data_IF_328055542374
#
_entry.id   IF_328055542374
#
_cell.length_a   1.000
_cell.length_b   1.000
_cell.length_c   1.000
_cell.angle_alpha   90.00
_cell.angle_beta   90.00
_cell.angle_gamma   90.00
#
_symmetry.space_group_name_H-M   'P 1'
#
loop_
_entity.id
_entity.type
_entity.pdbx_description
1 polymer ?
#
# COMPACT_ATOMS: atom_id res chain seq x y z
N UNK A 1 -7.80 13.15 -22.09
CA UNK A 1 -7.02 11.62 -21.95
C UNK A 1 -6.32 11.95 -20.44
N UNK A 2 -6.41 11.77 -19.35
CA UNK A 2 -5.15 11.43 -18.12
C UNK A 2 -4.93 10.58 -17.74
N UNK A 3 -3.54 10.62 -17.96
CA UNK A 3 -2.72 9.15 -17.98
C UNK A 3 -2.63 8.52 -16.46
N UNK A 4 -2.86 7.27 -16.39
CA UNK A 4 -3.23 6.83 -15.40
C UNK A 4 -2.07 7.40 -14.12
N UNK A 5 -1.48 7.70 -13.80
CA UNK A 5 -0.22 8.43 -13.22
C UNK A 5 -1.11 9.18 -11.99
N UNK A 6 -1.96 9.99 -12.59
CA UNK A 6 -2.82 10.89 -12.23
C UNK A 6 -3.60 10.24 -10.46
N UNK A 7 -3.75 8.71 -10.50
CA UNK A 7 -4.43 8.24 -9.91
C UNK A 7 -3.86 7.34 -8.24
N UNK A 8 -2.60 6.98 -8.77
CA UNK A 8 -1.83 6.19 -7.85
C UNK A 8 -1.09 7.09 -7.41
N UNK A 9 -0.43 8.48 -8.25
CA UNK A 9 0.34 9.38 -7.40
C UNK A 9 -0.42 10.02 -6.74
N UNK A 10 -1.74 10.85 -6.37
CA UNK A 10 -2.58 11.36 -5.31
C UNK A 10 -2.45 10.66 -4.21
N UNK A 11 -1.94 8.86 -3.64
CA UNK A 11 -2.13 8.77 -2.50
C UNK A 11 -1.02 8.15 -1.98
N UNK A 12 0.28 8.83 -2.65
CA UNK A 12 1.60 8.63 -1.91
C UNK A 12 2.90 9.20 -1.86
N UNK A 13 2.87 10.62 -2.39
CA UNK A 13 4.06 11.28 -2.74
C UNK A 13 3.38 12.68 -2.39
N UNK A 14 3.50 13.95 -1.52
CA UNK A 14 3.88 15.30 -1.51
C UNK A 14 3.65 15.75 -1.20
N UNK A 15 4.04 16.36 0.20
CA UNK A 15 3.86 16.80 1.36
C UNK A 15 4.37 18.03 0.06
N UNK A 16 3.82 19.22 0.21
CA UNK A 16 4.38 20.52 -0.42
C UNK A 16 3.07 21.27 -1.90
N UNK A 17 2.59 21.94 -1.19
CA UNK A 17 1.16 22.38 -1.92
C UNK A 17 0.94 22.88 -3.32
N UNK A 18 0.13 22.55 -4.05
CA UNK A 18 -0.41 23.48 -5.21
C UNK A 18 -2.22 23.36 -4.67
N UNK A 19 -2.69 24.76 -4.44
CA UNK A 19 -3.97 24.58 -4.33
C UNK A 19 -4.88 24.23 -5.73
N UNK A 20 -5.56 23.31 -5.69
CA UNK A 20 -7.05 22.98 -6.11
C UNK A 20 -7.93 22.39 -5.13
N UNK A 21 -8.75 22.93 -4.52
CA UNK A 21 -9.92 22.54 -3.46
C UNK A 21 -10.67 21.65 -4.11
N UNK A 22 -10.27 20.74 -3.66
CA UNK A 22 -11.06 19.26 -3.19
C UNK A 22 -10.18 18.49 -2.23
N UNK A 23 -10.33 19.18 -1.26
CA UNK A 23 -10.07 18.47 0.18
C UNK A 23 -10.48 17.12 0.33
N UNK A 24 -9.61 15.82 -0.27
CA UNK A 24 -9.60 15.24 0.75
C UNK A 24 -9.48 14.80 1.71
N UNK A 25 -10.49 15.07 2.79
CA UNK A 25 -10.55 15.05 3.78
C UNK A 25 -9.63 13.50 4.62
N UNK A 26 -8.57 13.90 4.52
CA UNK A 26 -7.63 12.91 4.82
C UNK A 26 -7.98 12.78 6.49
N UNK A 27 -9.04 12.14 6.85
CA UNK A 27 -9.85 11.44 7.43
C UNK A 27 -8.54 10.60 8.58
N UNK A 28 -8.13 11.52 9.52
CA UNK A 28 -8.53 11.40 11.03
C UNK A 28 -9.47 9.96 11.44
N UNK A 29 -8.99 8.91 10.48
CA UNK A 29 -9.82 7.29 11.21
C UNK A 29 -8.14 6.88 11.61
N UNK A 30 -8.23 7.39 13.20
CA UNK A 30 -7.95 6.38 14.57
C UNK A 30 -6.44 5.95 14.03
N UNK A 31 -5.61 6.54 13.36
CA UNK A 31 -3.85 6.39 13.17
C UNK A 31 -3.61 5.38 13.10
N UNK A 32 -4.21 4.64 11.71
CA UNK A 32 -4.29 3.18 11.29
C UNK A 32 -3.63 3.03 9.59
N UNK A 33 -2.47 3.93 9.52
CA UNK A 33 -1.56 4.57 8.37
C UNK A 33 -1.21 3.85 7.30
N UNK A 34 -1.19 2.76 7.41
CA UNK A 34 -1.25 1.90 6.13
C UNK A 34 -3.11 1.14 5.53
N UNK A 35 -3.80 1.38 6.70
CA UNK A 35 -5.14 1.08 6.71
C UNK A 35 -5.97 2.52 6.30
N UNK A 36 -5.96 3.25 5.46
CA UNK A 36 -6.41 4.61 5.25
C UNK A 36 -8.24 4.11 4.65
N UNK A 37 -8.28 3.19 4.04
CA UNK A 37 -9.62 2.94 3.00
C UNK A 37 -10.23 1.99 4.72
N UNK A 38 -12.33 2.79 4.91
CA UNK A 38 -12.59 1.79 5.75
C UNK A 38 -13.31 0.89 5.15
N UNK A 39 -14.15 0.05 5.89
CA UNK A 39 -14.75 -1.14 5.03
C UNK A 39 -15.89 -0.58 4.36
N UNK A 40 -16.49 0.26 4.92
CA UNK A 40 -17.75 1.04 3.87
C UNK A 40 -17.37 1.44 2.31
N UNK A 41 -15.91 1.99 2.69
CA UNK A 41 -15.25 2.81 1.34
C UNK A 41 -14.82 1.70 0.65
N UNK A 42 -14.39 0.51 1.11
CA UNK A 42 -13.77 -0.59 0.35
C UNK A 42 -15.19 -1.61 -0.17
N UNK A 43 -16.17 -1.44 0.59
CA UNK A 43 -17.71 -2.00 -0.27
C UNK A 43 -18.15 -1.25 -1.06
N UNK A 44 -17.72 0.08 -1.18
CA UNK A 44 -18.33 1.18 -2.21
C UNK A 44 -17.98 0.50 -3.28
N UNK A 45 -19.19 0.67 -4.51
CA UNK A 45 -19.03 0.10 -5.62
C UNK A 45 -18.66 1.61 -6.74
N UNK A 46 -17.83 1.95 -5.95
CA UNK A 46 -17.30 3.16 -6.58
C UNK A 46 -16.44 2.52 -8.00
N UNK A 47 -17.04 2.30 -9.35
CA UNK A 47 -15.64 2.07 -10.21
C UNK A 47 -15.21 3.19 -10.61
N UNK A 48 -14.83 4.32 -10.07
CA UNK A 48 -13.28 5.07 -10.28
C UNK A 48 -12.45 4.61 -9.33
N UNK A 49 -12.85 4.11 -8.08
CA UNK A 49 -11.55 3.13 -7.72
C UNK A 49 -10.62 1.55 -8.31
N UNK A 50 -11.77 1.50 -9.20
CA UNK A 50 -10.91 0.02 -10.16
C UNK A 50 -10.91 -1.11 -9.00
N UNK A 51 -11.32 -1.38 -8.04
CA UNK A 51 -11.11 -2.14 -6.95
C UNK A 51 -10.96 -3.48 -7.26
N UNK A 52 -9.99 -4.23 -7.22
CA UNK A 52 -10.23 -5.98 -7.87
C UNK A 52 -10.21 -6.86 -6.68
N UNK A 53 -11.21 -8.07 -7.37
CA UNK A 53 -11.04 -9.23 -6.14
C UNK A 53 -9.90 -10.19 -6.58
N UNK A 54 -9.53 -11.04 -5.71
CA UNK A 54 -10.11 -11.41 -4.61
C UNK A 54 -9.88 -10.63 -3.28
N UNK A 55 -8.74 -9.58 -3.79
CA UNK A 55 -8.16 -8.92 -3.07
C UNK A 55 -9.05 -7.33 -2.22
N UNK A 56 -10.06 -7.19 -2.90
CA UNK A 56 -11.30 -6.16 -1.97
C UNK A 56 -12.02 -7.03 -0.60
N UNK A 57 -12.65 -8.13 -1.19
CA UNK A 57 -13.02 -9.17 -0.15
C UNK A 57 -11.94 -9.90 0.99
N UNK A 58 -10.90 -9.67 0.40
CA UNK A 58 -9.59 -10.41 1.44
C UNK A 58 -9.69 -9.50 2.59
N UNK A 59 -9.17 -7.74 1.99
CA UNK A 59 -8.90 -6.83 2.95
C UNK A 59 -10.08 -6.50 3.87
N UNK A 60 -11.60 -6.21 3.51
CA UNK A 60 -12.42 -6.39 4.46
C UNK A 60 -12.30 -7.42 5.26
N UNK A 61 -12.28 -8.89 4.93
CA UNK A 61 -11.85 -9.99 5.99
C UNK A 61 -11.10 -9.71 7.02
N UNK A 62 -10.03 -9.50 6.70
CA UNK A 62 -8.96 -9.32 7.45
C UNK A 62 -9.12 -7.76 8.35
N UNK A 63 -9.53 -6.96 8.03
CA UNK A 63 -9.94 -5.88 8.76
C UNK A 63 -11.38 -6.56 9.74
N UNK A 64 -12.01 -6.99 9.93
CA UNK A 64 -13.23 -7.32 10.89
C UNK A 64 -12.60 -8.38 11.48
N UNK A 65 -11.35 -9.12 10.90
CA UNK A 65 -11.03 -10.43 11.97
C UNK A 65 -9.79 -9.90 13.25
N UNK A 66 -9.10 -8.70 12.68
CA UNK A 66 -8.17 -7.60 13.06
C UNK A 66 -7.25 -8.41 12.32
N UNK A 67 -6.86 -8.93 11.41
CA UNK A 67 -5.09 -9.46 10.83
C UNK A 67 -5.20 -8.26 9.85
N UNK A 68 -4.22 -7.13 10.68
CA UNK A 68 -3.58 -6.30 10.28
C UNK A 68 -2.53 -6.26 9.25
N UNK A 69 -1.84 -7.20 9.38
CA UNK A 69 -0.67 -7.99 8.52
C UNK A 69 -1.44 -8.20 6.82
N UNK A 70 -2.24 -9.20 6.92
CA UNK A 70 -3.28 -9.54 6.01
C UNK A 70 -4.16 -8.18 5.22
N UNK A 71 -4.43 -7.19 6.12
CA UNK A 71 -5.56 -6.46 5.53
C UNK A 71 -4.44 -5.38 4.59
N UNK A 72 -3.17 -4.47 5.11
CA UNK A 72 -2.10 -4.09 4.49
C UNK A 72 -1.47 -4.96 3.30
N UNK A 73 -1.31 -5.85 3.24
CA UNK A 73 -1.02 -7.21 2.14
C UNK A 73 -1.88 -7.24 0.78
N UNK A 74 -3.37 -6.97 1.76
CA UNK A 74 -4.36 -6.68 0.37
C UNK A 74 -4.82 -5.51 0.09
N UNK A 75 -4.45 -4.46 0.47
CA UNK A 75 -4.98 -3.06 0.33
C UNK A 75 -3.59 -3.08 -0.82
N UNK A 76 -2.03 -3.21 -0.69
CA UNK A 76 -1.38 -2.97 -1.59
C UNK A 76 -1.59 -3.53 -3.19
N UNK A 77 -2.86 -4.87 -3.19
CA UNK A 77 -2.90 -5.39 -4.13
C UNK A 77 -4.08 -5.32 -4.99
N UNK A 78 -5.54 -4.77 -3.99
CA UNK A 78 -6.89 -4.42 -4.25
C UNK A 78 -6.83 -3.16 -5.49
N UNK A 79 -6.03 -2.60 -6.05
CA UNK A 79 -5.74 -1.42 -6.61
C UNK A 79 -5.57 -2.71 -8.18
N UNK A 80 -5.14 -3.87 -8.41
CA UNK A 80 -4.82 -4.40 -9.69
C UNK A 80 -3.26 -3.95 -10.56
N UNK A 81 -2.95 -3.04 -9.49
CA UNK A 81 -1.56 -2.84 -9.91
C UNK A 81 -0.19 -4.24 -10.04
N UNK A 82 -0.59 -5.15 -9.48
CA UNK A 82 0.32 -5.92 -8.68
C UNK A 82 0.10 -7.49 -9.09
N UNK A 83 0.89 -8.18 -9.51
CA UNK A 83 0.75 -9.76 -10.22
C UNK A 83 1.52 -10.40 -9.07
N UNK A 84 1.40 -11.49 -8.45
CA UNK A 84 1.97 -12.26 -7.29
C UNK A 84 2.87 -11.85 -6.45
N UNK A 85 2.51 -10.48 -5.71
CA UNK A 85 2.99 -9.71 -4.87
C UNK A 85 4.26 -9.06 -5.31
N UNK A 86 4.25 -9.03 -6.99
CA UNK A 86 5.04 -8.05 -7.94
C UNK A 86 4.37 -6.78 -8.30
N UNK A 87 4.78 -5.37 -8.67
CA UNK A 87 4.15 -4.74 -9.51
C UNK A 87 4.09 -4.93 -10.72
N UNK A 88 3.04 -4.51 -11.74
CA UNK A 88 3.17 -4.91 -13.17
C UNK A 88 3.93 -3.33 -13.72
N UNK A 89 3.76 -2.69 -13.67
CA UNK A 89 4.48 -1.35 -14.04
C UNK A 89 5.91 -1.35 -13.81
N UNK A 90 6.29 -1.99 -12.28
CA UNK A 90 7.40 -1.95 -11.95
C UNK A 90 7.82 -3.53 -11.62
N UNK A 91 8.18 -4.40 -12.30
CA UNK A 91 8.53 -5.56 -12.03
C UNK A 91 9.67 -6.05 -11.39
N UNK A 92 10.60 -4.90 -10.87
CA UNK A 92 11.46 -5.36 -10.15
C UNK A 92 11.76 -4.68 -8.78
N UNK A 93 10.13 -4.17 -8.37
CA UNK A 93 9.47 -4.07 -7.30
C UNK A 93 8.75 -4.69 -6.82
N UNK A 94 8.83 -5.47 -5.78
CA UNK A 94 8.05 -6.76 -4.67
C UNK A 94 6.82 -5.94 -3.95
N UNK A 95 5.96 -5.66 -3.64
CA UNK A 95 4.55 -5.39 -2.78
C UNK A 95 5.32 -5.14 -1.41
N UNK A 96 5.98 -5.85 -0.89
CA UNK A 96 6.79 -5.87 -0.09
C UNK A 96 7.76 -4.97 0.43
N UNK A 97 8.64 -4.53 -0.77
CA UNK A 97 10.01 -3.57 -0.79
C UNK A 97 9.25 -2.31 -0.75
N UNK A 98 8.10 -2.52 -1.17
CA UNK A 98 7.27 -0.93 -1.63
C UNK A 98 6.63 -1.07 0.13
N UNK A 99 6.08 -1.57 0.93
CA UNK A 99 5.83 -1.89 2.29
C UNK A 99 6.96 -1.45 2.66
N UNK A 100 8.27 -1.97 2.91
CA UNK A 100 9.46 -1.34 3.36
C UNK A 100 9.76 0.23 3.20
N UNK A 101 9.97 0.64 2.18
CA UNK A 101 9.71 1.90 1.58
C UNK A 101 8.85 2.91 2.46
N UNK A 102 7.53 2.81 2.23
CA UNK A 102 6.68 3.41 2.31
C UNK A 102 6.78 3.60 3.90
N UNK A 103 7.02 2.31 5.17
CA UNK A 103 7.06 2.01 6.58
C UNK A 103 8.09 3.18 6.62
N UNK A 104 9.45 3.22 6.29
CA UNK A 104 10.53 3.65 6.51
C UNK A 104 10.11 5.21 6.04
N UNK A 105 9.27 5.94 4.84
CA UNK A 105 8.79 6.69 4.83
C UNK A 105 8.24 7.42 5.94
N UNK A 106 7.38 6.66 6.52
CA UNK A 106 6.34 7.21 7.76
C UNK A 106 6.90 7.46 8.95
N UNK A 107 7.78 6.36 9.52
CA UNK A 107 8.31 6.61 10.58
C UNK A 107 9.25 7.61 10.73
N UNK A 108 9.76 8.20 9.36
CA UNK A 108 10.84 9.26 9.05
C UNK A 108 9.78 10.92 8.60
N UNK A 109 8.79 10.94 8.58
CA UNK A 109 7.93 12.21 8.39
C UNK A 109 6.69 12.59 9.35
N UNK A 110 6.21 11.04 9.74
CA UNK A 110 5.13 11.04 10.30
C UNK A 110 4.83 10.45 11.45
N UNK A 111 6.18 10.99 12.66
CA UNK A 111 6.29 10.39 14.11
C UNK A 111 4.80 10.16 14.96
N UNK A 112 3.95 11.09 14.86
CA UNK A 112 3.09 10.62 15.91
C UNK A 112 1.81 9.90 15.45
N UNK A 113 1.61 10.17 14.26
CA UNK A 113 0.73 8.88 12.97
C UNK A 113 1.35 7.53 13.36
N UNK A 114 2.34 7.30 13.26
CA UNK A 114 3.55 6.25 13.84
C UNK A 114 3.70 5.31 14.79
N UNK A 115 3.24 6.12 15.88
CA UNK A 115 3.59 5.44 17.23
C UNK A 115 2.38 5.38 17.05
N UNK A 116 1.04 5.89 16.73
CA UNK A 116 -0.52 5.34 17.12
C UNK A 116 -0.76 4.45 15.93
N UNK A 117 -0.30 3.81 15.09
CA UNK A 117 -0.33 3.06 14.59
C UNK A 117 0.24 1.95 14.81
N UNK A 118 1.56 1.73 15.54
CA UNK A 118 1.79 0.64 15.97
C UNK A 118 1.28 0.43 17.68
N UNK A 119 0.93 0.99 18.14
CA UNK A 119 0.05 0.49 19.20
C UNK A 119 -1.67 0.09 18.63
N UNK A 120 -1.59 0.31 17.68
CA UNK A 120 -2.85 -0.48 17.17
C UNK A 120 -2.19 -2.09 16.28
N UNK A 121 -1.58 -1.61 15.54
CA UNK A 121 -0.86 -3.21 15.33
C UNK A 121 -0.52 -4.30 16.48
N UNK A 122 0.10 -3.51 17.52
CA UNK A 122 -0.08 -4.79 18.41
C UNK A 122 -1.21 -5.26 18.83
N UNK A 123 -2.27 -5.34 18.49
CA UNK A 123 -4.07 -6.22 18.68
C UNK A 123 -4.22 -6.75 17.50
N UNK A 124 -3.15 -7.11 16.63
CA UNK A 124 -3.32 -7.52 15.51
C UNK A 124 -3.58 -9.14 16.25
N UNK A 125 -4.51 -10.12 15.55
CA UNK A 125 -4.78 -11.69 15.07
C UNK A 125 -4.01 -12.14 14.73
N UNK A 126 -3.87 -12.99 14.52
CA UNK A 126 -2.95 -14.29 13.77
C UNK A 126 -3.45 -13.89 11.91
N UNK A 127 -1.80 -13.65 11.56
CA UNK A 127 -2.16 -12.94 10.15
C UNK A 127 -1.68 -14.80 9.33
N UNK A 128 -1.82 -14.59 8.39
CA UNK A 128 -1.07 -15.41 7.26
C UNK A 128 0.22 -14.91 6.39
N UNK A 129 0.18 -13.51 6.42
CA UNK A 129 1.40 -12.44 6.40
C UNK A 129 2.08 -12.14 7.45
N UNK A 130 2.26 -12.44 8.15
CA UNK A 130 2.72 -12.38 9.89
C UNK A 130 4.09 -11.38 9.60
N UNK A 131 5.18 -11.39 8.19
CA UNK A 131 6.42 -10.89 7.97
C UNK A 131 5.97 -9.77 7.48
N UNK A 132 4.50 -8.87 6.89
CA UNK A 132 4.66 -7.67 7.03
C UNK A 132 4.52 -7.03 8.52
N UNK A 133 3.98 -7.53 9.51
CA UNK A 133 4.00 -6.96 10.24
C UNK A 133 5.48 -6.74 11.16
N UNK A 134 6.08 -7.99 10.52
CA UNK A 134 7.78 -8.16 11.39
C UNK A 134 8.61 -7.18 10.25
N UNK A 135 8.08 -6.81 9.15
CA UNK A 135 8.67 -5.71 8.73
C UNK A 135 8.69 -3.82 9.20
N UNK A 136 7.20 -3.92 9.44
CA UNK A 136 6.95 -2.53 10.08
C UNK A 136 7.52 -2.44 11.38
N UNK A 137 7.48 -3.82 12.38
CA UNK A 137 7.67 -3.65 13.60
C UNK A 137 9.57 -3.33 13.83
N UNK A 138 10.74 -4.40 12.78
CA UNK A 138 11.70 -3.84 12.73
C UNK A 138 11.92 -2.77 12.37
N UNK A 139 11.18 -1.96 11.73
CA UNK A 139 11.54 -0.46 11.24
C UNK A 139 11.23 0.82 12.61
N UNK A 140 9.96 -0.01 13.18
CA UNK A 140 10.21 1.06 14.51
C UNK A 140 10.92 1.04 15.08
N UNK A 141 11.53 -0.30 15.84
CA UNK A 141 12.79 -0.52 16.20
C UNK A 141 14.47 0.58 15.71
N UNK A 142 14.64 0.49 14.19
CA UNK A 142 15.33 0.71 14.42
C UNK A 142 15.90 2.39 14.36
N UNK A 143 17.05 2.74 14.19
CA UNK A 143 17.40 3.70 14.58
C UNK A 143 17.31 4.76 13.48
N UNK A 144 16.88 5.91 13.59
CA UNK A 144 17.07 7.08 13.17
C UNK A 144 17.98 7.10 12.02
N UNK A 145 19.59 7.24 12.25
CA UNK A 145 20.18 7.80 11.36
C UNK A 145 19.99 6.34 10.33
N UNK A 146 19.94 5.61 10.56
CA UNK A 146 19.65 3.96 9.67
C UNK A 146 18.74 3.96 8.81
N UNK A 147 17.50 4.56 9.45
CA UNK A 147 16.44 4.83 8.61
C UNK A 147 16.58 5.88 7.67
N UNK A 148 17.33 6.91 7.73
CA UNK A 148 17.51 7.87 6.79
C UNK A 148 18.50 7.39 5.54
N UNK A 149 19.40 6.28 5.91
CA UNK A 149 20.27 5.87 4.95
C UNK A 149 19.70 4.51 4.33
N UNK A 150 18.67 4.46 4.84
CA UNK A 150 17.49 3.07 4.04
C UNK A 150 16.72 3.67 3.04
N UNK A 151 16.09 5.18 3.34
CA UNK A 151 15.43 6.05 2.88
C UNK A 151 15.60 6.21 1.84
N UNK A 152 17.17 6.78 1.78
CA UNK A 152 17.64 7.38 0.63
C UNK A 152 18.26 6.57 -0.54
N UNK A 153 18.44 4.72 0.28
CA UNK A 153 18.98 3.89 -0.58
C UNK A 153 17.49 3.24 -1.86
N UNK A 154 16.66 2.93 -0.80
CA UNK A 154 15.48 2.47 -1.30
C UNK A 154 14.59 3.62 -2.60
N UNK A 155 14.32 4.69 -2.06
CA UNK A 155 13.24 6.02 -2.47
C UNK A 155 14.70 6.37 -3.90
N UNK A 156 16.24 6.43 -3.55
CA UNK A 156 16.75 6.30 -4.88
C UNK A 156 16.42 5.28 -6.26
N UNK A 157 16.63 4.16 -5.67
CA UNK A 157 15.86 2.78 -6.25
C UNK A 157 14.64 3.17 -7.13
N UNK A 158 14.04 3.68 -6.50
CA UNK A 158 12.34 3.48 -7.20
C UNK A 158 12.38 4.38 -7.83
N UNK A 159 13.07 6.06 -7.96
CA UNK A 159 13.11 7.08 -8.80
C UNK A 159 13.70 6.40 -10.21
N UNK A 160 15.09 5.64 -10.30
CA UNK A 160 15.50 5.34 -11.39
C UNK A 160 14.61 3.79 -12.06
N UNK A 161 13.51 3.48 -11.25
CA UNK A 161 12.97 2.24 -12.29
C UNK A 161 12.12 3.18 -12.62
N UNK A 162 11.42 4.28 -12.47
CA UNK A 162 10.76 5.28 -13.04
C UNK A 162 10.90 5.56 -14.54
N UNK A 163 12.73 5.48 -14.57
CA UNK A 163 12.75 5.46 -15.80
C UNK A 163 13.34 4.46 -16.96
N UNK A 164 12.81 3.49 -16.71
CA UNK A 164 12.66 2.29 -16.94
C UNK A 164 11.41 1.36 -16.97
N UNK A 165 10.43 2.00 -17.32
CA UNK A 165 8.84 1.73 -17.52
C UNK A 165 8.80 0.90 -18.92
N UNK A 166 8.34 -0.47 -18.72
CA UNK A 166 7.93 -1.31 -19.75
C UNK A 166 6.85 -1.00 -20.25
N UNK A 167 6.97 -1.08 -22.09
CA UNK A 167 5.52 -1.04 -22.77
C UNK A 167 4.50 -2.11 -22.22
N UNK A 168 4.59 -2.32 -21.09
CA UNK A 168 3.20 -3.12 -20.67
C UNK A 168 1.39 -2.50 -21.01
N UNK A 169 0.67 -3.27 -21.50
CA UNK A 169 -1.13 -3.41 -21.29
C UNK A 169 -1.53 -3.84 -20.06
N UNK A 170 -0.85 -3.50 -18.92
CA UNK A 170 -0.68 -3.89 -17.39
C UNK A 170 -2.25 -4.21 -17.08
N UNK A 171 -3.46 -3.67 -17.78
CA UNK A 171 -4.48 -3.56 -17.36
C UNK A 171 -5.26 -5.15 -17.83
N UNK A 172 -4.69 -5.81 -18.78
CA UNK A 172 -4.96 -6.96 -18.86
C UNK A 172 -4.20 -8.20 -18.25
N UNK A 173 -3.15 -7.67 -18.21
CA UNK A 173 -2.33 -8.93 -17.16
C UNK A 173 -2.90 -9.04 -15.80
N UNK A 174 -2.92 -8.60 -15.74
CA UNK A 174 -4.01 -7.97 -14.06
C UNK A 174 -5.05 -8.85 -13.81
N UNK A 175 -6.39 -8.71 -15.42
CA UNK A 175 -7.50 -9.24 -15.16
C UNK A 175 -7.01 -10.31 -15.08
N UNK A 176 -6.27 -11.22 -16.23
CA UNK A 176 -5.83 -12.76 -16.36
C UNK A 176 -5.52 -13.60 -15.34
N UNK A 177 -4.81 -12.60 -14.35
CA UNK A 177 -4.38 -13.09 -12.89
C UNK A 177 -5.56 -13.61 -11.53
N UNK A 178 -6.12 -12.46 -12.14
CA UNK A 178 -7.36 -12.44 -10.98
C UNK A 178 -8.44 -13.55 -11.54
N UNK A 179 -8.39 -13.69 -12.81
CA UNK A 179 -8.98 -14.72 -12.81
C UNK A 179 -8.83 -16.44 -12.89
N UNK A 180 -7.44 -16.32 -12.95
CA UNK A 180 -6.52 -17.47 -12.09
C UNK A 180 -6.70 -17.75 -10.59
N UNK A 181 -6.80 -16.98 -9.98
CA UNK A 181 -6.93 -17.06 -8.55
C UNK A 181 -8.21 -17.31 -8.15
N UNK A 182 -9.35 -17.09 -9.27
CA UNK A 182 -10.62 -17.22 -8.85
C UNK A 182 -10.52 -18.57 -9.11
N UNK A 183 -9.76 -19.80 -9.87
CA UNK A 183 -10.40 -21.05 -10.37
C UNK A 183 -9.62 -21.47 -9.24
N UNK A 184 -8.78 -21.09 -8.56
CA UNK A 184 -8.11 -22.48 -8.04
C UNK A 184 -8.41 -22.40 -6.04
N UNK A 185 -9.84 -21.47 -5.92
CA UNK A 185 -10.51 -21.79 -4.68
C UNK A 185 -12.29 -22.48 -4.91
#
# INVERSE_FOLDING_TARGET
MIPAFLKALILLAFGGGFASADTFDYGDRDGSLFLDLSIFEAQSKRHEWGLVEPWTSDYISALEEKRYGDAIWARYQMFGDTSNGTFLEYPQWTVREAIEEDAIGYRVRERDVWKHAMAFYTNSSQNTQNDILDIIFDIDSRNYFRLLIDWYRLHKRFQQSEHVLPDCDCSNIAQDEVDSVQELK
#
